data_IF_414868570058
#
_entry.id   IF_414868570058
#
_cell.length_a   1.000
_cell.length_b   1.000
_cell.length_c   1.000
_cell.angle_alpha   90.00
_cell.angle_beta   90.00
_cell.angle_gamma   90.00
#
_symmetry.space_group_name_H-M   'P 1'
#
loop_
_entity.id
_entity.type
_entity.pdbx_description
1 polymer ?
#
# COMPACT_ATOMS: atom_id res chain seq x y z
N UNK A 1 13.61 -0.30 -29.25
CA UNK A 1 13.09 -1.92 -28.42
C UNK A 1 14.31 -2.42 -27.57
N UNK A 2 15.47 -2.76 -28.11
CA UNK A 2 16.10 -3.45 -27.54
C UNK A 2 16.24 -2.60 -26.19
N UNK A 3 16.59 -1.45 -26.04
CA UNK A 3 16.88 -0.44 -24.76
C UNK A 3 15.36 -0.81 -23.37
N UNK A 4 14.12 -0.33 -24.23
CA UNK A 4 12.92 -0.45 -23.35
C UNK A 4 12.73 -1.97 -22.73
N UNK A 5 12.91 -3.33 -24.14
CA UNK A 5 13.25 -4.48 -23.70
C UNK A 5 13.74 -4.43 -22.20
N UNK A 6 15.23 -4.44 -21.98
CA UNK A 6 16.36 -4.27 -21.36
C UNK A 6 15.71 -3.92 -19.93
N UNK A 7 15.02 -2.41 -19.81
CA UNK A 7 14.34 -1.69 -18.83
C UNK A 7 13.28 -2.80 -18.29
N UNK A 8 12.57 -3.19 -18.98
CA UNK A 8 11.71 -4.13 -18.31
C UNK A 8 12.64 -5.47 -18.33
N UNK A 9 13.43 -6.08 -18.10
CA UNK A 9 13.67 -7.21 -17.45
C UNK A 9 13.71 -8.24 -18.36
N UNK A 10 13.76 -8.24 -20.17
CA UNK A 10 13.45 -8.54 -21.45
C UNK A 10 12.07 -9.24 -21.69
N UNK A 11 10.84 -8.12 -20.70
CA UNK A 11 9.81 -8.07 -21.18
C UNK A 11 9.06 -7.59 -22.39
N UNK A 12 8.41 -7.67 -22.89
CA UNK A 12 7.96 -7.19 -24.30
C UNK A 12 6.51 -6.40 -24.38
N UNK A 13 5.74 -6.73 -23.09
CA UNK A 13 4.98 -6.08 -22.89
C UNK A 13 4.59 -5.59 -22.00
N UNK A 14 4.07 -3.65 -21.87
CA UNK A 14 3.75 -3.04 -21.03
C UNK A 14 4.70 -2.01 -21.48
N UNK A 15 4.69 -0.27 -20.96
CA UNK A 15 5.63 0.47 -20.71
C UNK A 15 6.07 0.52 -19.56
N UNK A 16 7.19 0.98 -19.31
CA UNK A 16 7.74 1.09 -18.11
C UNK A 16 7.45 2.30 -17.15
N UNK A 17 7.26 1.84 -16.15
CA UNK A 17 6.72 2.84 -15.09
C UNK A 17 7.84 3.54 -14.51
N UNK A 18 7.40 4.93 -14.20
CA UNK A 18 8.54 5.75 -13.26
C UNK A 18 9.34 6.37 -13.69
N UNK A 19 8.97 7.05 -15.29
CA UNK A 19 9.77 8.79 -15.98
C UNK A 19 8.37 8.91 -16.31
N UNK A 20 9.20 10.22 -16.62
CA UNK A 20 7.86 11.33 -17.33
C UNK A 20 7.97 10.67 -18.83
N UNK A 21 9.04 10.37 -19.45
CA UNK A 21 9.21 10.11 -20.93
C UNK A 21 8.07 8.55 -21.29
N UNK A 22 7.81 7.65 -20.14
CA UNK A 22 7.18 6.74 -20.20
C UNK A 22 5.88 7.22 -19.94
N UNK A 23 5.20 8.29 -19.17
CA UNK A 23 3.82 8.60 -18.81
C UNK A 23 3.77 9.10 -19.94
N UNK A 24 4.42 9.99 -20.75
CA UNK A 24 4.56 10.85 -22.72
C UNK A 24 4.26 9.82 -23.18
N UNK A 25 4.66 8.62 -23.11
CA UNK A 25 5.12 7.63 -24.36
C UNK A 25 3.26 7.09 -24.33
N UNK A 26 3.01 6.54 -23.11
CA UNK A 26 1.29 6.26 -22.40
C UNK A 26 0.32 7.13 -23.08
N UNK A 27 0.55 8.45 -22.78
CA UNK A 27 -0.14 9.65 -23.27
C UNK A 27 -0.34 9.54 -24.91
N UNK A 28 0.82 9.19 -25.69
CA UNK A 28 0.51 9.40 -26.64
C UNK A 28 -0.60 8.17 -27.42
N UNK A 29 -0.27 6.65 -26.90
CA UNK A 29 -0.94 5.41 -26.98
C UNK A 29 -2.35 5.72 -26.60
N UNK A 30 -2.88 6.26 -25.82
CA UNK A 30 -4.05 7.19 -25.16
C UNK A 30 -4.59 7.71 -25.83
N UNK A 31 -3.87 8.62 -26.46
CA UNK A 31 -4.70 9.97 -27.22
C UNK A 31 -5.26 9.47 -28.55
N UNK A 32 -4.50 7.91 -29.19
CA UNK A 32 -4.71 7.51 -30.24
C UNK A 32 -6.06 6.60 -29.84
N UNK A 33 -6.22 5.83 -28.73
CA UNK A 33 -7.14 5.29 -28.20
C UNK A 33 -8.43 6.52 -28.30
N UNK A 34 -8.29 7.34 -28.07
CA UNK A 34 -9.23 8.17 -27.94
C UNK A 34 -9.89 8.85 -29.50
N UNK A 35 -8.77 8.81 -30.15
CA UNK A 35 -9.47 9.53 -31.37
C UNK A 35 -10.01 8.41 -32.28
N UNK A 36 -9.36 6.41 -32.25
CA UNK A 36 -10.49 5.83 -32.74
C UNK A 36 -11.75 5.56 -31.72
N UNK A 37 -11.78 5.63 -30.71
CA UNK A 37 -12.80 5.98 -30.00
C UNK A 37 -14.22 7.13 -30.70
N UNK A 38 -13.54 8.07 -30.83
CA UNK A 38 -13.98 9.73 -31.23
C UNK A 38 -14.24 8.71 -32.84
N UNK A 39 -13.82 8.21 -33.72
CA UNK A 39 -14.44 8.15 -35.06
C UNK A 39 -15.55 6.48 -35.05
N UNK A 40 -15.57 5.91 -34.18
CA UNK A 40 -16.29 4.84 -34.28
C UNK A 40 -17.47 5.41 -33.37
N UNK A 41 -17.64 5.92 -32.68
CA UNK A 41 -18.57 6.75 -31.93
C UNK A 41 -19.91 7.86 -32.87
N UNK A 42 -19.00 8.23 -34.05
CA UNK A 42 -19.42 9.04 -35.27
C UNK A 42 -19.98 8.41 -35.81
N UNK A 43 -19.55 7.19 -36.11
CA UNK A 43 -19.85 6.01 -37.39
C UNK A 43 -21.48 5.37 -36.65
N UNK A 44 -21.45 5.50 -35.60
CA UNK A 44 -22.86 4.44 -34.71
C UNK A 44 -23.85 5.80 -34.54
N UNK A 45 -23.25 7.46 -34.46
CA UNK A 45 -24.45 8.25 -34.92
C UNK A 45 -24.66 8.34 -32.99
N UNK A 46 -23.90 8.23 -32.34
CA UNK A 46 -23.69 8.72 -30.97
C UNK A 46 -23.03 10.35 -31.02
N UNK A 47 -24.32 11.07 -30.29
CA UNK A 47 -24.08 12.03 -30.26
C UNK A 47 -23.97 12.76 -29.42
N UNK A 48 -24.74 12.96 -27.74
CA UNK A 48 -25.06 13.33 -26.82
C UNK A 48 -24.14 12.72 -25.92
N UNK A 49 -23.35 12.76 -25.50
CA UNK A 49 -21.80 12.44 -24.74
C UNK A 49 -20.96 13.21 -24.20
N UNK A 50 -20.37 12.94 -23.59
CA UNK A 50 -18.99 13.44 -22.85
C UNK A 50 -18.09 12.57 -22.12
N UNK A 51 -17.07 12.37 -22.39
CA UNK A 51 -16.15 11.44 -22.34
C UNK A 51 -15.04 12.46 -21.82
N UNK A 52 -14.43 12.62 -20.11
CA UNK A 52 -13.25 13.22 -19.63
C UNK A 52 -12.23 12.05 -19.33
N UNK A 53 -11.78 12.06 -19.89
CA UNK A 53 -9.63 11.03 -19.37
C UNK A 53 -9.24 11.67 -18.26
N UNK A 54 -8.10 11.45 -17.81
CA UNK A 54 -7.00 11.42 -16.82
C UNK A 54 -6.45 10.21 -16.99
N UNK A 55 -5.40 10.29 -17.22
CA UNK A 55 -4.55 9.18 -17.68
C UNK A 55 -5.11 7.91 -18.11
N UNK A 56 -5.44 6.96 -17.36
CA UNK A 56 -6.15 5.57 -17.55
C UNK A 56 -7.45 5.69 -17.18
N UNK A 57 -7.92 6.70 -16.27
CA UNK A 57 -9.22 7.08 -15.78
C UNK A 57 -10.16 7.65 -16.60
N UNK A 58 -11.27 6.83 -17.08
CA UNK A 58 -12.49 7.74 -18.26
C UNK A 58 -13.50 7.61 -17.29
N UNK A 59 -14.13 8.64 -17.66
CA UNK A 59 -15.80 9.02 -16.66
C UNK A 59 -16.40 9.72 -18.23
N UNK A 60 -17.07 8.68 -18.28
CA UNK A 60 -18.45 8.86 -19.26
C UNK A 60 -20.15 9.04 -18.77
N UNK A 61 -20.61 9.84 -19.32
CA UNK A 61 -21.68 11.18 -19.08
C UNK A 61 -22.54 11.21 -20.16
N UNK A 62 -23.83 10.33 -20.49
CA UNK A 62 -24.75 9.99 -21.57
C UNK A 62 -26.16 10.62 -21.12
N UNK A 63 -27.06 10.70 -21.56
CA UNK A 63 -28.36 11.33 -20.84
C UNK A 63 -29.36 9.68 -20.84
N UNK A 64 -28.86 8.91 -21.33
CA UNK A 64 -29.50 7.16 -21.41
C UNK A 64 -28.37 6.16 -20.94
N UNK A 65 -29.03 5.33 -20.40
CA UNK A 65 -28.10 4.42 -20.03
C UNK A 65 -27.61 3.51 -21.09
N UNK A 66 -28.82 2.98 -21.73
CA UNK A 66 -28.33 2.04 -23.00
C UNK A 66 -27.23 2.84 -24.05
N UNK A 67 -27.70 4.31 -24.25
CA UNK A 67 -25.98 4.78 -24.86
C UNK A 67 -24.64 4.72 -23.86
N UNK A 68 -25.00 4.82 -23.07
CA UNK A 68 -23.38 4.58 -21.50
C UNK A 68 -22.80 3.26 -22.17
N UNK A 69 -24.10 2.34 -22.18
CA UNK A 69 -23.41 0.83 -22.25
C UNK A 69 -23.27 0.22 -23.49
N UNK A 70 -23.97 0.83 -24.99
CA UNK A 70 -22.99 0.84 -26.20
C UNK A 70 -21.71 1.79 -25.88
N UNK A 71 -20.97 3.45 -25.63
CA UNK A 71 -20.24 3.40 -25.11
C UNK A 71 -18.79 2.37 -24.64
N UNK A 72 -19.31 2.27 -23.35
CA UNK A 72 -18.59 1.39 -22.72
C UNK A 72 -18.43 0.20 -23.65
N UNK A 73 -19.12 -0.51 -24.33
CA UNK A 73 -18.50 -2.09 -25.13
C UNK A 73 -17.79 -1.08 -26.58
N UNK A 74 -17.88 -0.16 -27.28
CA UNK A 74 -16.95 0.18 -28.50
C UNK A 74 -15.57 0.75 -27.70
N UNK A 75 -15.26 0.98 -26.61
CA UNK A 75 -14.27 1.24 -25.69
C UNK A 75 -13.74 0.49 -25.43
N UNK A 76 -14.19 -0.60 -24.80
CA UNK A 76 -13.32 -1.67 -24.49
C UNK A 76 -12.78 -2.98 -25.87
N UNK A 77 -13.94 -2.67 -27.29
CA UNK A 77 -13.37 -3.16 -28.29
C UNK A 77 -12.17 -2.66 -28.78
N UNK A 78 -12.30 -1.33 -28.78
CA UNK A 78 -11.08 -0.49 -29.28
C UNK A 78 -9.78 -0.27 -27.97
N UNK A 79 -9.73 -0.67 -27.46
CA UNK A 79 -8.59 -1.28 -25.96
C UNK A 79 -8.37 -2.26 -26.24
N UNK A 80 -9.32 -3.10 -26.81
CA UNK A 80 -8.47 -5.20 -27.06
C UNK A 80 -7.45 -5.15 -28.10
N UNK A 81 -7.82 -4.18 -29.08
CA UNK A 81 -6.81 -3.94 -30.40
C UNK A 81 -5.49 -3.73 -29.98
N UNK A 82 -5.00 -3.29 -28.71
CA UNK A 82 -3.84 -2.33 -28.00
C UNK A 82 -3.44 -3.05 -27.01
N UNK A 83 -4.41 -4.53 -26.63
CA UNK A 83 -4.02 -5.23 -25.26
C UNK A 83 -4.12 -4.89 -24.15
N UNK A 84 -5.20 -3.80 -24.08
CA UNK A 84 -5.82 -3.14 -22.85
C UNK A 84 -7.55 -4.13 -22.16
N UNK A 85 -7.56 -3.80 -21.26
CA UNK A 85 -8.63 -4.96 -20.95
C UNK A 85 -9.31 -3.49 -19.84
N UNK A 86 -10.33 -3.11 -19.84
CA UNK A 86 -11.31 -2.40 -18.46
C UNK A 86 -11.22 -3.11 -17.24
N UNK A 87 -11.04 -2.92 -16.04
CA UNK A 87 -11.32 -3.28 -14.65
C UNK A 87 -12.59 -3.23 -14.52
N UNK A 88 -13.01 -4.79 -14.38
CA UNK A 88 -15.10 -4.56 -14.58
C UNK A 88 -15.23 -4.37 -12.68
N UNK A 89 -14.27 -4.70 -11.98
CA UNK A 89 -14.00 -4.46 -10.36
C UNK A 89 -14.42 -3.21 -10.09
N UNK A 90 -13.71 -1.81 -11.03
CA UNK A 90 -13.64 -0.67 -10.96
C UNK A 90 -14.72 0.00 -11.63
N UNK A 91 -15.16 -0.71 -12.50
CA UNK A 91 -16.24 0.00 -13.45
C UNK A 91 -17.36 0.00 -13.04
N UNK A 92 -18.25 0.96 -12.45
CA UNK A 92 -19.16 1.63 -12.01
C UNK A 92 -19.81 2.11 -12.90
N UNK A 93 -21.43 2.12 -12.89
CA UNK A 93 -22.78 2.71 -14.14
C UNK A 93 -24.03 2.70 -12.42
N UNK A 94 -23.98 4.43 -12.81
CA UNK A 94 -24.82 5.08 -12.16
C UNK A 94 -25.49 6.32 -12.59
N UNK A 95 -26.80 6.81 -11.48
CA UNK A 95 -27.75 7.97 -12.18
C UNK A 95 -26.88 9.05 -11.30
N UNK A 96 -26.31 8.95 -10.07
CA UNK A 96 -25.99 9.87 -9.25
C UNK A 96 -24.93 10.60 -9.16
N UNK A 97 -24.10 11.60 -10.98
CA UNK A 97 -22.96 12.18 -10.75
C UNK A 97 -22.15 12.72 -9.60
N UNK A 98 -22.86 13.04 -8.19
CA UNK A 98 -22.22 13.41 -7.05
C UNK A 98 -21.58 12.49 -6.05
N UNK A 99 -22.17 11.39 -5.88
CA UNK A 99 -21.66 10.63 -5.14
C UNK A 99 -20.93 9.23 -5.85
N UNK A 100 -21.21 9.51 -7.06
CA UNK A 100 -20.12 8.42 -8.00
C UNK A 100 -19.04 9.08 -7.96
N UNK A 101 -18.80 10.48 -7.74
CA UNK A 101 -17.76 10.97 -8.95
C UNK A 101 -16.76 11.48 -7.18
N UNK A 102 -17.08 10.74 -5.97
CA UNK A 102 -16.30 10.65 -5.17
C UNK A 102 -16.07 9.25 -4.74
N UNK A 103 -14.98 8.83 -4.60
CA UNK A 103 -14.34 7.02 -4.30
C UNK A 103 -15.47 6.87 -3.06
N UNK A 104 -16.11 5.65 -2.33
CA UNK A 104 -16.82 5.24 -1.44
C UNK A 104 -16.14 5.76 0.00
N UNK A 105 -14.78 5.22 -0.46
CA UNK A 105 -13.60 5.54 0.67
C UNK A 105 -13.31 6.56 0.83
N UNK A 106 -13.49 7.39 0.47
CA UNK A 106 -13.03 9.12 0.30
C UNK A 106 -14.73 9.34 1.20
N UNK A 107 -15.94 9.06 0.61
CA UNK A 107 -17.29 9.40 1.83
C UNK A 107 -16.76 8.97 2.79
N UNK A 108 -16.60 7.69 3.21
CA UNK A 108 -16.65 7.26 4.43
C UNK A 108 -15.65 7.82 5.39
N UNK A 109 -14.23 8.02 4.60
CA UNK A 109 -13.61 9.28 5.74
C UNK A 109 -14.19 10.53 6.14
N UNK A 110 -14.86 11.37 5.25
CA UNK A 110 -15.89 11.87 5.86
C UNK A 110 -17.03 11.84 6.95
N UNK A 111 -17.31 10.88 7.08
CA UNK A 111 -18.57 10.65 7.89
C UNK A 111 -17.86 9.87 9.34
N UNK A 112 -16.82 9.58 9.15
CA UNK A 112 -15.20 9.07 10.45
C UNK A 112 -14.64 9.86 10.54
N UNK A 113 -15.03 10.70 10.18
CA UNK A 113 -14.13 12.23 11.17
C UNK A 113 -14.18 11.73 12.53
N UNK A 114 -13.28 10.69 12.90
CA UNK A 114 -12.60 10.26 14.26
C UNK A 114 -12.52 11.72 15.47
N UNK A 115 -13.46 12.31 16.21
CA UNK A 115 -12.88 13.60 16.88
C UNK A 115 -11.52 13.06 17.67
N UNK A 116 -10.64 14.22 17.85
CA UNK A 116 -9.76 14.02 19.15
C UNK A 116 -10.75 13.85 20.21
N UNK A 117 -10.77 12.74 20.66
CA UNK A 117 -11.98 12.57 22.43
C UNK A 117 -10.43 12.50 23.29
N UNK A 118 -10.59 13.40 24.04
CA UNK A 118 -9.76 13.51 25.18
C UNK A 118 -10.13 12.49 26.32
N UNK A 119 -11.31 11.81 26.26
CA UNK A 119 -11.65 11.11 26.90
C UNK A 119 -11.73 9.37 26.36
N UNK A 120 -10.89 8.84 25.47
CA UNK A 120 -11.13 7.25 24.59
C UNK A 120 -10.41 6.34 25.74
N UNK A 121 -11.04 5.71 26.24
CA UNK A 121 -11.16 4.39 27.22
C UNK A 121 -10.62 2.92 26.15
N UNK A 122 -10.72 1.66 26.85
CA UNK A 122 -9.77 0.63 26.07
C UNK A 122 -11.46 0.23 25.00
N UNK A 123 -12.76 0.18 25.88
CA UNK A 123 -13.63 -0.15 25.07
C UNK A 123 -14.04 0.66 23.74
N UNK A 124 -13.77 2.19 24.05
CA UNK A 124 -14.17 2.79 22.78
C UNK A 124 -12.46 2.76 21.53
N UNK A 125 -11.71 2.28 22.35
CA UNK A 125 -10.49 2.09 21.70
C UNK A 125 -10.88 0.68 20.84
N UNK A 126 -11.40 -0.27 21.04
CA UNK A 126 -11.70 -1.48 20.53
C UNK A 126 -12.58 -1.28 19.73
N UNK A 127 -13.84 -0.26 19.62
CA UNK A 127 -15.09 -0.35 19.31
C UNK A 127 -14.28 0.60 17.55
N UNK A 128 -13.22 1.32 18.07
CA UNK A 128 -12.46 2.08 17.05
C UNK A 128 -12.03 1.09 15.66
N UNK A 129 -11.20 0.04 15.98
CA UNK A 129 -9.80 -0.51 15.44
C UNK A 129 -11.17 -1.69 15.04
N UNK A 130 -12.28 -2.25 15.53
CA UNK A 130 -13.39 -3.04 14.86
C UNK A 130 -14.59 -2.03 14.02
N UNK A 131 -14.16 -0.75 14.21
CA UNK A 131 -15.05 -0.06 13.11
C UNK A 131 -13.87 0.12 11.58
N UNK A 132 -12.85 0.19 12.19
CA UNK A 132 -11.89 0.40 11.25
C UNK A 132 -11.43 -1.30 10.53
N UNK A 133 -11.75 -1.97 11.03
CA UNK A 133 -11.47 -3.70 10.39
C UNK A 133 -12.50 -4.10 9.64
N UNK A 134 -14.04 -3.42 9.85
CA UNK A 134 -15.25 -3.49 8.95
C UNK A 134 -14.97 -2.67 7.75
N UNK A 135 -14.49 -1.15 8.02
CA UNK A 135 -13.86 -0.62 6.91
C UNK A 135 -13.43 -1.04 6.03
N UNK A 136 -12.00 -1.68 6.45
CA UNK A 136 -10.85 -2.60 5.84
C UNK A 136 -11.49 -3.60 4.78
N UNK A 137 -12.32 -4.27 5.18
CA UNK A 137 -13.15 -5.60 4.47
C UNK A 137 -13.50 -5.17 3.52
N UNK A 138 -14.64 -4.09 4.04
CA UNK A 138 -15.29 -3.26 2.28
C UNK A 138 -14.30 -2.64 1.54
N UNK A 139 -12.96 -2.01 2.03
CA UNK A 139 -12.19 -1.24 1.11
C UNK A 139 -10.71 -1.87 1.19
N UNK A 140 -10.67 -3.13 0.65
CA UNK A 140 -9.04 -4.07 0.60
C UNK A 140 -8.49 -2.99 -0.30
N UNK A 141 -7.01 -2.98 0.24
CA UNK A 141 -6.07 -2.12 0.00
C UNK A 141 -6.09 -0.76 -0.36
N UNK A 142 -7.12 0.13 0.00
CA UNK A 142 -7.29 1.12 0.31
C UNK A 142 -6.41 2.07 1.01
N UNK A 143 -6.00 3.05 0.73
CA UNK A 143 -4.96 4.29 0.96
C UNK A 143 -6.18 5.41 2.26
N UNK A 144 -7.18 4.74 2.12
CA UNK A 144 -7.99 5.37 3.57
C UNK A 144 -7.67 4.68 4.55
N UNK A 145 -7.41 3.43 4.29
CA UNK A 145 -7.39 2.55 5.50
C UNK A 145 -6.26 2.86 6.21
N UNK A 146 -5.21 3.08 5.26
CA UNK A 146 -3.54 3.22 6.23
C UNK A 146 -3.78 4.50 6.66
N UNK A 147 -4.44 6.01 6.18
CA UNK A 147 -4.67 7.13 6.85
C UNK A 147 -5.51 7.21 8.10
N UNK A 148 -6.37 6.19 8.13
CA UNK A 148 -6.86 6.22 9.51
C UNK A 148 -6.35 5.57 10.29
N UNK A 149 -5.55 4.69 10.15
CA UNK A 149 -4.63 4.03 10.90
C UNK A 149 -3.06 4.61 11.94
N UNK A 150 -2.60 5.35 10.64
CA UNK A 150 -1.94 6.83 10.71
C UNK A 150 -1.87 7.41 12.15
N UNK A 151 -3.27 8.09 11.68
CA UNK A 151 -4.09 8.59 12.66
C UNK A 151 -4.75 8.46 14.42
N UNK A 152 -4.91 7.24 13.97
CA UNK A 152 -5.18 6.46 15.26
C UNK A 152 -4.20 6.06 16.02
N UNK A 153 -2.73 6.04 15.35
CA UNK A 153 -1.35 5.91 16.14
C UNK A 153 -1.04 7.58 16.74
N UNK A 154 -0.79 8.66 15.89
CA UNK A 154 -0.57 10.16 16.21
C UNK A 154 -1.05 10.15 17.55
N UNK A 155 -2.75 9.86 17.65
CA UNK A 155 -3.47 9.86 19.29
C UNK A 155 -2.80 9.66 20.28
N UNK A 156 -1.43 8.81 20.43
CA UNK A 156 -0.92 8.15 21.18
C UNK A 156 -1.52 7.74 22.85
N UNK A 157 -2.51 6.80 22.15
CA UNK A 157 -3.20 5.96 23.15
C UNK A 157 -2.74 4.71 24.03
N UNK A 158 -1.69 4.72 23.70
CA UNK A 158 -0.87 3.81 24.36
C UNK A 158 0.00 4.73 25.42
N UNK A 159 0.17 5.55 25.50
CA UNK A 159 0.88 6.57 26.91
C UNK A 159 0.00 6.70 27.50
N UNK A 160 -1.38 6.93 27.63
CA UNK A 160 -2.04 7.40 28.79
C UNK A 160 -1.81 5.65 29.90
N UNK A 161 -1.98 6.52 31.41
CA UNK A 161 -2.20 5.73 32.66
C UNK A 161 -3.32 5.01 32.80
N UNK A 162 -3.88 4.74 31.80
CA UNK A 162 -4.71 3.26 31.72
C UNK A 162 -4.12 1.97 32.56
N UNK A 163 -5.42 1.54 33.24
CA UNK A 163 -5.40 0.10 33.50
C UNK A 163 -5.57 -0.68 32.01
N UNK A 164 -4.70 -1.52 31.39
CA UNK A 164 -4.67 -2.10 30.44
C UNK A 164 -5.03 -3.78 31.04
N UNK A 165 -5.97 -4.27 30.52
CA UNK A 165 -6.85 -5.85 31.02
C UNK A 165 -5.93 -6.26 29.54
N UNK A 166 -5.72 -7.95 30.12
CA UNK A 166 -5.06 -8.65 29.15
C UNK A 166 -5.87 -9.36 28.51
N UNK A 167 -6.88 -10.08 28.07
CA UNK A 167 -7.83 -9.83 27.33
C UNK A 167 -8.06 -9.05 26.28
N UNK A 168 -8.39 -7.65 27.02
CA UNK A 168 -8.48 -6.51 25.90
C UNK A 168 -7.52 -6.47 24.61
N UNK A 169 -6.17 -6.71 25.71
CA UNK A 169 -4.71 -6.21 24.69
C UNK A 169 -4.84 -7.47 23.65
N UNK A 170 -5.09 -8.48 23.84
CA UNK A 170 -4.79 -9.70 22.86
C UNK A 170 -6.15 -9.49 22.08
N UNK A 171 -7.22 -9.11 22.28
CA UNK A 171 -8.17 -8.78 20.99
C UNK A 171 -7.85 -7.95 20.34
N UNK A 172 -7.12 -6.63 20.92
CA UNK A 172 -6.75 -5.90 19.77
C UNK A 172 -5.45 -5.98 19.04
N UNK A 173 -4.75 -6.99 19.46
CA UNK A 173 -3.50 -7.61 18.78
C UNK A 173 -4.02 -8.11 17.79
N UNK A 174 -5.37 -9.39 17.74
CA UNK A 174 -6.16 -9.96 16.95
C UNK A 174 -6.85 -9.24 16.27
N UNK A 175 -7.33 -8.17 16.49
CA UNK A 175 -7.97 -6.80 15.34
C UNK A 175 -6.80 -6.56 14.29
N UNK A 176 -5.55 -5.92 14.77
CA UNK A 176 -5.32 -5.44 14.69
C UNK A 176 -4.07 -6.22 12.99
N UNK A 177 -4.06 -7.47 13.69
CA UNK A 177 -3.45 -8.57 12.40
C UNK A 177 -4.63 -8.75 11.69
N UNK A 178 -5.67 -9.02 12.12
CA UNK A 178 -6.83 -9.04 10.49
C UNK A 178 -7.06 -7.74 10.30
N UNK A 179 -6.70 -6.58 10.27
CA UNK A 179 -6.58 -5.52 9.49
C UNK A 179 -5.44 -6.18 8.61
N UNK A 180 -4.04 -6.36 8.90
CA UNK A 180 -3.36 -6.82 7.82
C UNK A 180 -3.71 -7.62 7.20
N UNK A 181 -4.30 -8.49 7.31
CA UNK A 181 -4.73 -10.09 6.29
C UNK A 181 -5.32 -9.43 5.63
N UNK A 182 -6.21 -8.30 5.96
CA UNK A 182 -7.08 -7.81 4.91
C UNK A 182 -6.40 -6.46 3.73
N UNK A 183 -5.43 -6.02 4.07
CA UNK A 183 -4.73 -4.49 3.95
C UNK A 183 -3.04 -4.83 4.18
N UNK A 184 -2.29 -5.59 3.49
CA UNK A 184 -1.23 -5.87 3.97
C UNK A 184 -0.32 -4.27 3.45
N UNK A 185 -0.83 -3.56 3.23
CA UNK A 185 0.17 -2.16 2.45
C UNK A 185 0.18 -1.40 4.19
N UNK A 186 -0.71 -1.31 4.68
CA UNK A 186 -0.98 -1.21 6.44
C UNK A 186 0.01 -1.44 7.01
N UNK A 187 0.65 -2.76 6.93
CA UNK A 187 1.32 -3.57 7.91
C UNK A 187 2.61 -2.59 9.02
N UNK A 188 3.20 -1.66 8.15
CA UNK A 188 4.31 -0.70 8.84
C UNK A 188 3.25 -0.24 9.84
N UNK A 189 2.43 0.42 9.53
CA UNK A 189 1.69 1.18 10.31
C UNK A 189 0.84 0.44 11.35
N UNK A 190 0.74 -0.39 11.30
CA UNK A 190 -0.45 -1.45 12.10
C UNK A 190 0.95 -2.30 13.38
N UNK A 191 2.78 -2.10 13.01
CA UNK A 191 3.74 -2.66 13.43
C UNK A 191 3.65 -2.11 14.83
N UNK A 192 3.59 -0.12 14.57
CA UNK A 192 3.80 0.51 15.85
C UNK A 192 2.45 0.29 16.74
N UNK A 193 1.45 -0.14 16.39
CA UNK A 193 0.35 -0.49 16.78
C UNK A 193 0.64 -1.71 18.07
N UNK A 194 0.62 -2.78 17.52
CA UNK A 194 1.12 -3.58 17.50
C UNK A 194 2.16 -3.49 18.86
N UNK A 195 3.30 -3.28 18.58
CA UNK A 195 4.94 -3.14 19.47
C UNK A 195 4.62 -2.00 20.47
N UNK A 196 4.02 -1.23 20.68
CA UNK A 196 3.28 -1.00 21.73
C UNK A 196 2.52 -1.15 22.82
N UNK A 197 1.43 -2.17 22.06
CA UNK A 197 0.79 -2.87 22.87
C UNK A 197 1.21 -3.95 23.16
N UNK A 198 2.25 -4.86 22.80
CA UNK A 198 3.24 -5.75 22.93
C UNK A 198 3.80 -5.76 24.85
N UNK A 199 4.23 -4.49 24.87
CA UNK A 199 4.84 -4.86 26.18
C UNK A 199 3.87 -4.43 27.73
N UNK A 200 2.51 -4.49 27.21
CA UNK A 200 1.37 -5.08 27.90
C UNK A 200 0.95 -6.08 28.67
N UNK A 201 1.36 -7.01 27.93
CA UNK A 201 1.16 -8.29 27.93
C UNK A 201 2.57 -9.09 29.15
N UNK A 202 2.40 -10.62 28.98
CA UNK A 202 3.20 -11.37 30.23
C UNK A 202 4.45 -11.69 28.60
N UNK A 203 5.20 -11.90 29.26
CA UNK A 203 6.68 -12.29 28.31
C UNK A 203 6.26 -13.72 27.58
N UNK A 204 5.42 -14.84 28.07
CA UNK A 204 4.96 -16.18 27.08
C UNK A 204 4.03 -15.57 26.15
N UNK A 205 2.86 -14.04 26.28
CA UNK A 205 1.99 -13.78 25.17
C UNK A 205 2.70 -12.87 24.30
N UNK A 206 3.62 -12.27 25.28
CA UNK A 206 4.47 -11.45 24.01
C UNK A 206 4.94 -12.18 22.86
N UNK A 207 6.10 -13.62 23.45
CA UNK A 207 6.66 -14.42 22.47
C UNK A 207 5.32 -14.88 21.48
N UNK A 208 4.39 -15.48 21.88
CA UNK A 208 3.35 -16.10 21.42
C UNK A 208 2.55 -15.18 20.01
N UNK A 209 2.81 -13.61 20.33
CA UNK A 209 2.13 -12.86 19.88
C UNK A 209 3.12 -12.20 18.67
N UNK A 210 4.46 -12.34 19.10
CA UNK A 210 5.41 -12.44 17.89
C UNK A 210 5.76 -13.47 16.72
N UNK A 211 5.54 -14.45 17.30
CA UNK A 211 5.70 -16.10 16.60
C UNK A 211 4.33 -15.80 15.84
N UNK A 212 3.29 -15.60 15.99
CA UNK A 212 2.29 -14.94 15.34
C UNK A 212 2.02 -13.93 13.95
N UNK A 213 2.68 -13.10 14.43
CA UNK A 213 3.09 -11.68 13.72
C UNK A 213 4.00 -12.79 12.34
N UNK A 214 4.87 -12.89 12.99
CA UNK A 214 6.12 -13.58 11.85
C UNK A 214 5.11 -14.65 10.98
N UNK A 215 4.86 -15.50 11.54
CA UNK A 215 4.30 -16.31 10.74
C UNK A 215 3.27 -16.16 9.36
N UNK A 216 2.45 -15.12 10.22
CA UNK A 216 1.62 -14.51 9.20
C UNK A 216 2.17 -13.91 8.26
N UNK A 217 3.38 -12.92 8.36
CA UNK A 217 4.19 -12.24 7.34
C UNK A 217 4.64 -13.01 6.22
N UNK A 218 5.15 -14.50 6.42
CA UNK A 218 5.84 -15.09 5.52
C UNK A 218 4.57 -15.67 4.80
N UNK A 219 3.41 -15.69 5.24
CA UNK A 219 2.20 -16.21 4.36
C UNK A 219 1.90 -15.00 3.79
N UNK A 220 1.86 -14.00 3.21
CA UNK A 220 1.92 -12.99 2.46
C UNK A 220 1.96 -12.21 1.58
N UNK A 221 2.15 -12.01 0.83
CA UNK A 221 2.37 -11.09 -0.56
C UNK A 221 3.54 -10.07 -0.28
N UNK A 222 4.36 -9.78 -0.76
CA UNK A 222 5.13 -8.78 -0.69
C UNK A 222 6.18 -8.88 0.99
N UNK A 223 6.50 -10.23 0.86
CA UNK A 223 7.23 -10.66 2.17
C UNK A 223 8.68 -9.44 2.20
N UNK A 224 9.11 -9.19 1.15
CA UNK A 224 10.33 -8.52 1.38
C UNK A 224 10.43 -7.41 2.29
N UNK A 225 9.26 -6.49 1.63
CA UNK A 225 8.74 -5.18 2.42
C UNK A 225 8.71 -5.20 4.15
N UNK A 226 7.95 -6.41 4.32
CA UNK A 226 7.05 -7.08 5.01
C UNK A 226 8.38 -7.13 6.61
N UNK A 227 9.17 -7.81 5.68
CA UNK A 227 10.28 -8.48 6.58
C UNK A 227 11.17 -7.42 7.30
N UNK A 228 11.71 -6.37 6.05
CA UNK A 228 12.22 -5.34 6.51
C UNK A 228 11.48 -4.49 8.23
N UNK A 229 10.32 -4.32 7.92
CA UNK A 229 9.62 -3.63 9.09
C UNK A 229 8.93 -4.62 10.44
N UNK A 230 9.38 -5.97 9.91
CA UNK A 230 9.58 -7.00 11.02
C UNK A 230 10.91 -7.14 11.77
N UNK A 231 11.89 -6.81 10.94
CA UNK A 231 13.19 -6.54 11.34
C UNK A 231 13.47 -5.56 12.33
N UNK A 232 13.07 -4.23 11.85
CA UNK A 232 13.14 -3.15 12.26
C UNK A 232 12.55 -2.77 13.50
N UNK A 233 11.39 -4.04 14.39
CA UNK A 233 10.44 -3.97 15.45
C UNK A 233 11.00 -5.09 16.35
N UNK A 234 11.58 -6.06 15.87
CA UNK A 234 12.37 -7.04 16.10
C UNK A 234 13.54 -7.17 16.74
N UNK A 235 14.51 -6.47 16.27
CA UNK A 235 15.63 -6.26 16.43
C UNK A 235 16.44 -6.25 17.72
N UNK A 236 15.67 -5.43 18.41
CA UNK A 236 15.81 -5.25 19.69
C UNK A 236 15.25 -5.57 20.81
N UNK A 237 14.72 -6.83 20.30
CA UNK A 237 13.03 -7.77 21.42
C UNK A 237 13.77 -8.95 20.78
N UNK A 238 13.80 -9.54 19.69
CA UNK A 238 13.68 -10.91 19.29
C UNK A 238 15.19 -10.78 18.12
N UNK A 239 16.25 -11.32 18.42
CA UNK A 239 17.05 -10.94 16.64
C UNK A 239 17.76 -12.61 16.48
N UNK A 240 16.78 -13.77 16.66
CA UNK A 240 16.77 -14.72 16.19
C UNK A 240 16.31 -15.12 15.31
N UNK A 241 15.17 -14.49 14.94
CA UNK A 241 13.98 -14.36 13.68
C UNK A 241 15.35 -14.79 12.52
N UNK A 242 15.05 -15.42 11.49
CA UNK A 242 15.44 -15.65 10.34
C UNK A 242 14.21 -14.95 9.02
N UNK A 243 15.25 -14.11 7.51
CA UNK A 243 14.77 -13.60 6.78
C UNK A 243 14.66 -14.02 5.54
N UNK A 244 14.00 -14.03 4.41
CA UNK A 244 14.01 -14.09 3.22
C UNK A 244 14.85 -13.19 2.43
N UNK A 245 14.34 -12.02 2.65
CA UNK A 245 14.56 -10.83 1.93
C UNK A 245 16.28 -10.83 2.34
N UNK A 246 17.28 -10.29 1.07
CA UNK A 246 18.60 -10.54 0.64
C UNK A 246 18.79 -8.84 2.23
N UNK A 247 18.82 -8.00 1.73
CA UNK A 247 18.62 -6.96 2.16
C UNK A 247 18.49 -7.12 4.42
N UNK A 248 17.06 -8.03 4.72
CA UNK A 248 17.31 -8.50 6.01
C UNK A 248 18.79 -9.15 6.60
N UNK A 249 19.05 -10.27 5.22
CA UNK A 249 19.88 -11.24 6.01
C UNK A 249 21.13 -9.90 5.85
N UNK A 250 21.44 -9.10 4.77
CA UNK A 250 22.37 -8.39 5.39
C UNK A 250 23.10 -7.72 6.48
N UNK A 251 21.66 -6.71 6.99
CA UNK A 251 21.59 -6.44 8.19
C UNK A 251 21.47 -7.75 9.33
N UNK A 252 21.53 -8.90 9.25
CA UNK A 252 21.72 -10.14 10.24
C UNK A 252 23.09 -10.19 9.93
N UNK A 253 23.72 -10.04 9.30
CA UNK A 253 25.12 -10.25 9.51
C UNK A 253 25.49 -11.73 8.78
N UNK A 254 24.41 -12.10 7.87
CA UNK A 254 24.37 -13.59 7.41
C UNK A 254 24.62 -13.71 6.08
N UNK A 255 24.23 -12.40 5.24
CA UNK A 255 24.39 -12.25 3.32
C UNK A 255 26.12 -11.28 3.12
N UNK A 256 26.95 -11.71 2.78
CA UNK A 256 28.28 -10.90 2.72
C UNK A 256 28.50 -10.33 1.12
N UNK A 257 27.64 -10.84 0.15
CA UNK A 257 27.51 -10.94 -1.13
C UNK A 257 26.56 -9.84 -1.46
N UNK A 258 27.27 -8.62 -1.90
CA UNK A 258 26.03 -7.22 -2.73
C UNK A 258 24.50 -8.32 -3.07
N UNK A 259 23.86 -7.45 -3.04
CA UNK A 259 22.10 -7.62 -2.38
C UNK A 259 22.28 -6.35 -4.25
N UNK A 260 23.06 -5.66 -4.73
CA UNK A 260 22.61 -5.14 -6.01
C UNK A 260 23.31 -5.94 -6.99
N UNK A 261 22.71 -6.15 -8.43
CA UNK A 261 22.98 -6.48 -9.43
C UNK A 261 24.32 -5.91 -9.90
N UNK A 262 25.50 -5.67 -9.79
CA UNK A 262 26.59 -5.01 -10.29
C UNK A 262 27.11 -5.66 -11.24
N UNK A 263 26.65 -6.43 -11.72
CA UNK A 263 27.29 -7.44 -13.06
C UNK A 263 28.03 -6.61 -14.12
N UNK A 264 27.27 -5.51 -14.15
CA UNK A 264 27.20 -4.59 -15.93
C UNK A 264 28.80 -4.16 -15.51
N UNK A 265 28.78 -3.58 -14.04
CA UNK A 265 30.13 -2.95 -13.92
C UNK A 265 31.57 -3.61 -14.19
N UNK A 266 32.39 -2.77 -14.92
CA UNK A 266 33.06 -3.71 -15.56
C UNK A 266 34.92 -2.95 -14.81
N UNK A 267 34.51 -2.02 -14.29
CA UNK A 267 35.75 -1.55 -13.43
C UNK A 267 35.92 -2.20 -11.94
N UNK A 268 36.82 -3.18 -11.96
CA UNK A 268 37.06 -3.82 -10.59
C UNK A 268 37.17 -3.14 -9.43
N UNK A 269 37.85 -1.96 -9.08
CA UNK A 269 37.93 -1.22 -8.13
C UNK A 269 36.61 -0.52 -7.44
N UNK A 270 35.67 -0.18 -8.58
CA UNK A 270 34.38 0.17 -8.25
C UNK A 270 33.65 -1.26 -7.78
N UNK A 271 33.49 -2.40 -8.52
CA UNK A 271 33.14 -3.37 -8.05
C UNK A 271 33.38 -4.13 -6.85
N UNK A 272 34.73 -4.00 -6.35
CA UNK A 272 35.10 -4.19 -5.17
C UNK A 272 34.51 -3.36 -3.99
N UNK A 273 34.12 -2.07 -4.09
CA UNK A 273 33.50 -1.04 -3.31
C UNK A 273 31.81 -1.32 -3.11
N UNK A 274 31.31 -1.33 -4.84
CA UNK A 274 29.96 -1.80 -4.62
C UNK A 274 29.50 -3.57 -3.82
N UNK A 275 30.72 -3.85 -4.44
CA UNK A 275 30.31 -5.54 -3.94
C UNK A 275 29.93 -5.44 -2.30
N UNK A 276 30.52 -4.31 -1.30
CA UNK A 276 30.99 -4.38 0.23
C UNK A 276 29.24 -3.82 0.34
N UNK A 277 28.31 -5.23 1.36
CA UNK A 277 27.68 -3.98 2.03
C UNK A 277 27.33 -3.48 3.24
N UNK A 278 27.85 -2.04 2.64
CA UNK A 278 28.68 -1.19 3.54
C UNK A 278 27.28 0.13 3.72
N UNK A 279 26.10 0.07 3.19
CA UNK A 279 25.32 0.82 2.85
C UNK A 279 24.25 1.05 4.56
N UNK A 280 24.62 0.08 5.41
CA UNK A 280 24.19 -0.70 6.63
C UNK A 280 24.72 0.68 7.37
N UNK A 281 24.32 1.67 8.41
CA UNK A 281 24.62 2.42 8.90
C UNK A 281 24.73 1.49 10.48
N UNK A 282 25.78 1.00 10.65
CA UNK A 282 25.61 0.09 12.13
C UNK A 282 25.61 1.05 13.19
N UNK A 283 25.50 2.44 13.54
CA UNK A 283 25.63 2.78 14.63
C UNK A 283 24.17 3.60 15.19
N UNK A 284 23.58 3.70 13.57
CA UNK A 284 22.21 4.04 13.98
C UNK A 284 21.40 2.69 14.42
N UNK A 285 21.76 2.23 13.63
CA UNK A 285 20.92 -0.02 14.07
C UNK A 285 21.15 0.32 16.00
N UNK A 286 22.36 0.52 16.78
CA UNK A 286 22.36 0.36 17.37
C UNK A 286 21.94 1.26 18.51
N UNK A 287 21.68 2.80 18.26
CA UNK A 287 20.66 3.50 18.76
C UNK A 287 19.43 3.67 18.29
N UNK A 288 18.80 2.95 17.88
CA UNK A 288 17.18 2.86 17.32
C UNK A 288 16.46 2.80 18.65
N UNK A 289 15.42 3.15 18.80
CA UNK A 289 14.20 2.47 19.88
C UNK A 289 13.39 1.44 19.66
N UNK A 290 13.32 0.34 20.60
CA UNK A 290 12.48 -0.20 20.32
C UNK A 290 10.98 -0.39 20.02
N UNK A 291 10.46 0.97 20.03
CA UNK A 291 8.96 0.95 19.70
C UNK A 291 9.32 2.11 18.24
N UNK A 292 8.99 1.78 17.11
CA UNK A 292 9.47 2.74 16.10
C UNK A 292 8.56 4.09 16.21
N UNK A 293 8.88 4.97 15.78
CA UNK A 293 8.38 5.69 15.88
C UNK A 293 6.90 6.45 14.99
N UNK A 294 6.37 7.44 14.67
CA UNK A 294 4.73 7.47 13.71
C UNK A 294 5.78 8.10 12.74
N UNK A 295 6.68 8.95 12.79
CA UNK A 295 7.24 9.22 11.67
C UNK A 295 8.30 8.85 10.74
N UNK A 296 8.53 7.05 11.54
CA UNK A 296 8.99 6.58 10.28
C UNK A 296 8.01 5.35 9.04
N UNK A 297 6.92 5.90 9.69
CA UNK A 297 5.58 5.13 8.75
C UNK A 297 4.94 6.34 7.70
N UNK A 298 4.85 7.49 8.36
CA UNK A 298 4.11 8.83 8.12
C UNK A 298 5.39 9.30 6.41
N UNK A 299 5.42 8.65 5.38
CA UNK A 299 5.69 9.62 4.39
C UNK A 299 5.29 11.31 4.16
N UNK A 300 3.86 11.11 4.42
CA UNK A 300 3.89 12.41 4.44
C UNK A 300 3.69 13.27 5.83
N UNK A 301 4.51 13.13 6.59
CA UNK A 301 4.19 13.91 7.82
C UNK A 301 5.45 15.32 7.64
N UNK A 302 6.39 15.22 6.22
CA UNK A 302 7.07 16.24 6.21
C UNK A 302 6.72 17.49 4.98
N UNK A 303 5.53 16.77 4.39
CA UNK A 303 4.71 17.70 3.09
C UNK A 303 3.39 18.50 3.96
N UNK A 304 2.90 18.39 4.99
CA UNK A 304 2.41 19.15 5.45
C UNK A 304 2.20 20.58 6.25
N UNK A 305 3.12 21.54 5.43
CA UNK A 305 3.42 22.86 5.30
C UNK A 305 2.38 23.69 4.77
#
# INVERSE_FOLDING_TARGET
DFLLQAMQNGQTNGIPQGSALMDFIAEIILTHIDKLLSDKLICENITEYKILRYRDDYRIFTKERSVNEKIIKILSEVLMDFNFKLNTSKTEIGEDITLMSIKKDKLDNIIYHVAPDRDMDVFKLKRLLLDILNISKCYPNSGFVLKILQHFNQRGFYRKTKKWYKSETEILLTVLLSIVANNPRCFAVVCISIFNLLPKLDVDQQKYFVDTIYSNLLSMNNIGYNEIWLQRCLHKVDNVKEYEDEICNVVSEVEKKSVFGNHFVTDEKLKTVLNKNNFIVREKLTKMTKIPHESEVDIFANYQG
#
